data_IF_395839271606
#
_entry.id   IF_395839271606
#
_cell.length_a   1.000
_cell.length_b   1.000
_cell.length_c   1.000
_cell.angle_alpha   90.00
_cell.angle_beta   90.00
_cell.angle_gamma   90.00
#
_symmetry.space_group_name_H-M   'P 1'
#
loop_
_entity.id
_entity.type
_entity.pdbx_description
1 polymer ?
#
# COMPACT_ATOMS: atom_id res chain seq x y z
N UNK A 1 63.54 -9.30 11.84
CA UNK A 1 61.80 -10.36 11.51
C UNK A 1 61.46 -11.26 10.84
N UNK A 2 61.51 -12.68 10.98
CA UNK A 2 62.12 -13.34 9.60
C UNK A 2 60.90 -13.07 9.01
N UNK A 3 61.40 -13.54 7.91
CA UNK A 3 60.82 -13.12 6.47
C UNK A 3 59.12 -13.73 6.30
N UNK A 4 58.91 -15.21 6.97
CA UNK A 4 57.92 -16.27 7.01
C UNK A 4 56.77 -14.77 7.91
N UNK A 5 57.58 -14.18 9.24
CA UNK A 5 56.50 -13.05 9.47
C UNK A 5 55.94 -11.92 8.88
N UNK A 6 56.69 -11.62 8.11
CA UNK A 6 56.38 -10.37 7.32
C UNK A 6 55.29 -11.18 6.02
N UNK A 7 55.32 -11.94 5.68
CA UNK A 7 54.32 -12.57 4.06
C UNK A 7 52.77 -12.98 5.16
N UNK A 8 53.32 -13.69 6.64
CA UNK A 8 51.94 -14.11 6.92
C UNK A 8 50.54 -12.93 7.57
N UNK A 9 51.84 -11.43 7.55
CA UNK A 9 51.39 -10.20 8.05
C UNK A 9 50.44 -9.65 6.69
N UNK A 10 51.19 -9.88 5.80
CA UNK A 10 51.46 -9.68 4.27
C UNK A 10 49.84 -10.11 3.80
N UNK A 11 49.37 -11.63 4.30
CA UNK A 11 48.04 -12.06 4.01
C UNK A 11 47.02 -11.70 4.70
N UNK A 12 47.54 -11.53 6.11
CA UNK A 12 46.36 -11.30 7.04
C UNK A 12 46.05 -9.88 6.81
N UNK A 13 47.21 -8.26 6.41
CA UNK A 13 46.44 -7.67 5.64
C UNK A 13 45.61 -7.31 4.41
N UNK A 14 46.35 -8.40 3.21
CA UNK A 14 45.08 -8.41 2.10
C UNK A 14 43.88 -9.02 2.38
N UNK A 15 43.81 -9.91 3.46
CA UNK A 15 42.63 -10.61 3.67
C UNK A 15 41.02 -9.35 4.26
N UNK A 16 42.06 -8.70 5.23
CA UNK A 16 41.40 -7.29 6.14
C UNK A 16 41.05 -6.68 4.90
N UNK A 17 41.58 -6.20 3.49
CA UNK A 17 41.04 -5.40 2.51
C UNK A 17 40.24 -5.48 1.78
N UNK A 18 40.26 -6.88 1.45
CA UNK A 18 39.00 -7.56 0.61
C UNK A 18 37.72 -7.53 1.75
N UNK A 19 38.21 -7.80 2.84
CA UNK A 19 36.23 -7.99 3.52
C UNK A 19 36.11 -6.31 4.01
N UNK A 20 36.95 -5.34 4.29
CA UNK A 20 36.28 -4.11 3.66
C UNK A 20 35.47 -3.81 2.36
N UNK A 21 36.21 -4.16 1.17
CA UNK A 21 35.98 -4.49 -0.11
C UNK A 21 34.95 -4.66 0.02
N UNK A 22 34.50 -5.97 0.48
CA UNK A 22 33.19 -6.72 0.62
C UNK A 22 32.19 -5.93 1.23
N UNK A 23 32.31 -5.47 2.62
CA UNK A 23 31.57 -4.34 2.93
C UNK A 23 30.77 -3.15 2.54
N UNK A 24 32.07 -2.40 1.79
CA UNK A 24 31.57 -1.51 1.54
C UNK A 24 30.40 -1.53 -0.25
N UNK A 25 31.36 -3.26 -0.90
CA UNK A 25 30.08 -3.23 -1.65
C UNK A 25 28.67 -3.73 -1.56
N UNK A 26 28.34 -4.27 -0.16
CA UNK A 26 27.51 -4.93 0.52
C UNK A 26 26.64 -3.26 0.63
N UNK A 27 26.95 -2.40 1.59
CA UNK A 27 26.39 -1.25 1.87
C UNK A 27 26.27 -0.29 0.71
N UNK A 28 26.48 -0.48 -0.44
CA UNK A 28 25.98 0.42 -1.76
C UNK A 28 25.17 -0.37 -2.24
N UNK A 29 24.85 -1.79 -2.41
CA UNK A 29 23.57 -2.65 -2.71
C UNK A 29 22.46 -2.23 -1.69
N UNK A 30 23.10 -2.19 -0.58
CA UNK A 30 22.06 -1.45 0.41
C UNK A 30 21.13 -0.64 0.04
N UNK A 31 22.26 0.84 -0.35
CA UNK A 31 21.66 2.02 -0.42
C UNK A 31 21.05 2.23 -1.88
N UNK A 32 21.68 1.01 -3.41
CA UNK A 32 20.43 0.92 -4.37
C UNK A 32 19.62 0.70 -4.04
N UNK A 33 19.40 -0.09 -3.37
CA UNK A 33 17.66 -0.95 -2.67
C UNK A 33 16.81 0.33 -1.84
N UNK A 34 17.39 0.80 -0.99
CA UNK A 34 17.00 2.12 -0.54
C UNK A 34 16.61 3.31 -1.38
N UNK A 35 17.13 3.28 -2.33
CA UNK A 35 16.58 4.58 -3.24
C UNK A 35 15.59 3.76 -4.33
N UNK A 36 15.35 2.58 -4.58
CA UNK A 36 14.29 2.05 -4.55
C UNK A 36 12.96 1.89 -4.26
N UNK A 37 13.22 1.99 -3.03
CA UNK A 37 11.99 1.84 -1.95
C UNK A 37 11.24 3.42 -1.60
N UNK A 38 12.14 3.98 -2.07
CA UNK A 38 12.31 5.72 -1.91
C UNK A 38 11.42 6.49 -3.25
N UNK A 39 11.93 5.40 -4.09
CA UNK A 39 11.34 5.80 -5.48
C UNK A 39 9.66 5.26 -5.49
N UNK A 40 9.58 4.16 -4.71
CA UNK A 40 8.30 3.07 -4.76
C UNK A 40 7.32 4.12 -3.99
N UNK A 41 7.92 4.43 -2.47
CA UNK A 41 7.37 5.28 -1.66
C UNK A 41 6.59 6.93 -2.47
N UNK A 42 7.73 7.28 -3.25
CA UNK A 42 6.90 8.38 -4.04
C UNK A 42 5.75 8.14 -5.05
N UNK A 43 6.13 6.96 -5.59
CA UNK A 43 4.83 6.45 -6.48
C UNK A 43 3.87 6.40 -5.86
N UNK A 44 3.40 5.64 -4.85
CA UNK A 44 2.25 5.74 -4.34
C UNK A 44 1.56 6.54 -3.65
N UNK A 45 2.31 8.18 -2.99
CA UNK A 45 2.14 8.68 -2.97
C UNK A 45 1.62 9.81 -3.84
N UNK A 46 1.90 9.57 -5.33
CA UNK A 46 1.59 10.38 -6.16
C UNK A 46 0.29 9.60 -6.52
N UNK A 47 0.07 7.83 -6.76
CA UNK A 47 -1.05 7.69 -7.24
C UNK A 47 -1.85 8.14 -6.53
N UNK A 48 -1.78 8.02 -5.13
CA UNK A 48 -3.11 8.22 -4.22
C UNK A 48 -3.46 9.83 -4.44
N UNK A 49 -2.24 10.85 -4.63
CA UNK A 49 -3.11 12.35 -4.87
C UNK A 49 -3.69 12.41 -6.64
N UNK A 50 -3.33 11.76 -7.02
CA UNK A 50 -4.39 11.17 -8.57
C UNK A 50 -5.61 10.17 -8.11
N UNK A 51 -6.05 9.93 -6.94
CA UNK A 51 -7.03 9.23 -6.63
C UNK A 51 -8.45 10.30 -6.70
N UNK A 52 -9.28 9.63 -7.36
CA UNK A 52 -10.65 10.23 -6.97
C UNK A 52 -11.80 8.83 -6.76
N UNK A 53 -12.79 10.06 -5.03
CA UNK A 53 -13.82 9.74 -5.05
C UNK A 53 -15.36 10.28 -5.45
N UNK A 54 -16.02 9.00 -5.27
CA UNK A 54 -17.36 9.32 -5.66
C UNK A 54 -18.05 10.09 -4.32
N UNK A 55 -18.96 11.06 -4.61
CA UNK A 55 -19.81 11.47 -3.60
C UNK A 55 -21.34 11.24 -4.29
N UNK A 56 -22.26 11.50 -3.21
CA UNK A 56 -23.55 11.12 -2.98
C UNK A 56 -24.21 12.82 -2.54
N UNK A 57 -24.75 13.21 -3.28
CA UNK A 57 -25.56 14.18 -3.40
C UNK A 57 -26.95 14.02 -2.51
N UNK A 58 -27.43 14.47 -0.98
CA UNK A 58 -28.41 14.44 -0.81
C UNK A 58 -29.17 15.98 -0.86
N UNK A 59 -30.45 16.15 -1.12
CA UNK A 59 -31.11 17.00 -1.54
C UNK A 59 -31.17 17.60 -0.27
N UNK A 60 -31.12 17.37 0.46
CA UNK A 60 -31.54 17.90 1.89
C UNK A 60 -30.28 18.20 3.11
N UNK A 61 -29.43 17.19 2.94
CA UNK A 61 -28.08 17.45 3.94
C UNK A 61 -26.69 17.48 3.30
N UNK A 62 -26.39 17.91 2.08
CA UNK A 62 -25.22 18.39 1.05
C UNK A 62 -24.57 16.81 0.68
N UNK A 63 -23.36 16.85 0.01
CA UNK A 63 -22.76 15.83 -0.25
C UNK A 63 -22.01 15.00 0.71
N UNK A 64 -22.09 13.78 0.74
CA UNK A 64 -21.72 12.84 1.37
C UNK A 64 -20.46 11.98 0.73
N UNK A 65 -19.70 11.61 1.30
CA UNK A 65 -18.91 10.32 1.17
C UNK A 65 -19.97 9.06 0.79
N UNK A 66 -19.65 8.70 -1.44
CA UNK A 66 -20.51 7.73 -1.58
C UNK A 66 -19.98 6.23 -1.29
N UNK A 67 -20.66 5.61 -0.11
CA UNK A 67 -20.38 4.42 0.54
C UNK A 67 -21.68 3.50 0.31
N UNK A 68 -21.26 1.98 0.37
CA UNK A 68 -22.85 1.39 -0.13
C UNK A 68 -23.64 1.46 0.60
N UNK A 69 -23.60 2.51 2.12
CA UNK A 69 -23.97 2.17 3.32
C UNK A 69 -25.10 3.90 2.60
N UNK A 70 -24.29 5.16 2.29
CA UNK A 70 -24.73 6.11 2.43
C UNK A 70 -25.49 6.22 0.93
N UNK A 71 -25.32 5.23 0.02
CA UNK A 71 -26.10 5.44 -0.84
C UNK A 71 -27.67 4.56 -0.57
N UNK A 72 -27.38 3.45 -0.29
CA UNK A 72 -28.83 2.89 0.20
C UNK A 72 -29.51 3.18 1.52
N UNK A 73 -28.99 4.35 2.46
CA UNK A 73 -29.62 4.97 3.17
C UNK A 73 -30.34 6.25 2.92
N UNK A 74 -30.58 6.31 1.33
CA UNK A 74 -31.41 7.27 0.79
C UNK A 74 -32.91 6.83 0.23
N UNK A 75 -33.17 4.89 0.42
CA UNK A 75 -34.36 4.81 -0.08
C UNK A 75 -34.68 4.47 -1.44
N UNK A 76 -33.77 6.06 -2.66
CA UNK A 76 -34.43 5.64 -3.57
C UNK A 76 -33.39 5.37 -4.65
N UNK A 77 -31.75 5.29 -3.75
CA UNK A 77 -30.89 4.88 -4.63
C UNK A 77 -30.18 3.11 -3.77
N UNK A 78 -29.96 2.23 -4.50
CA UNK A 78 -28.92 1.09 -4.04
C UNK A 78 -27.83 0.70 -4.95
N UNK A 79 -26.87 0.53 -4.34
CA UNK A 79 -25.73 -0.61 -5.06
C UNK A 79 -26.40 -2.03 -5.23
N UNK A 80 -25.93 -2.39 -6.09
CA UNK A 80 -26.37 -3.98 -6.94
C UNK A 80 -25.16 -4.86 -7.51
N UNK A 81 -25.07 -6.02 -7.44
CA UNK A 81 -24.29 -6.54 -8.16
C UNK A 81 -24.96 -6.81 -9.20
N UNK A 82 -23.81 -7.71 -10.42
CA UNK A 82 -24.29 -7.70 -12.02
C UNK A 82 -25.13 -8.62 -11.96
N UNK A 83 -25.89 -9.32 -11.21
CA UNK A 83 -26.96 -10.25 -11.15
C UNK A 83 -28.36 -9.33 -10.68
N UNK A 84 -28.00 -8.09 -10.40
CA UNK A 84 -29.25 -7.20 -9.76
C UNK A 84 -29.68 -7.47 -8.12
N UNK A 85 -28.78 -8.23 -7.42
CA UNK A 85 -29.15 -8.54 -6.10
C UNK A 85 -28.29 -7.45 -5.46
N UNK A 86 -28.97 -6.46 -4.33
CA UNK A 86 -28.90 -5.33 -3.82
C UNK A 86 -28.62 -5.78 -2.65
N UNK A 87 -27.37 -4.83 -2.25
CA UNK A 87 -27.03 -4.66 -1.19
C UNK A 87 -27.50 -4.17 0.11
N UNK A 88 -28.14 -4.58 1.03
CA UNK A 88 -28.98 -3.91 2.54
C UNK A 88 -28.18 -4.19 3.81
N UNK A 89 -28.35 -2.75 4.33
CA UNK A 89 -28.14 -2.83 5.95
C UNK A 89 -29.61 -2.90 6.37
N UNK A 90 -29.24 -4.14 7.50
CA UNK A 90 -30.60 -4.64 8.06
C UNK A 90 -30.46 -4.57 9.50
N UNK A 91 -30.90 -3.34 10.09
CA UNK A 91 -31.16 -3.18 11.70
C UNK A 91 -31.29 -4.35 12.03
N UNK A 92 -32.61 -5.03 12.35
CA UNK A 92 -33.31 -5.92 12.88
C UNK A 92 -34.13 -6.00 11.59
N UNK A 93 -34.04 -7.26 11.13
CA UNK A 93 -35.32 -8.20 10.08
C UNK A 93 -35.36 -9.19 10.58
N UNK A 94 -36.66 -10.01 10.91
CA UNK A 94 -37.30 -11.03 11.37
C UNK A 94 -37.75 -11.73 10.03
N UNK A 95 -37.25 -13.16 9.44
CA UNK A 95 -37.77 -13.30 8.61
C UNK A 95 -38.60 -14.83 9.23
N UNK A 96 -39.68 -15.50 8.60
CA UNK A 96 -40.32 -16.25 9.07
C UNK A 96 -39.86 -17.51 8.64
N UNK A 97 -39.06 -18.47 8.59
CA UNK A 97 -38.77 -19.51 7.33
C UNK A 97 -40.01 -20.73 6.99
N UNK A 98 -39.89 -21.45 5.91
CA UNK A 98 -40.88 -21.66 5.75
C UNK A 98 -41.50 -23.31 6.88
N UNK A 99 -40.37 -23.58 8.13
CA UNK A 99 -40.68 -24.76 8.90
C UNK A 99 -41.29 -23.52 10.06
N UNK A 100 -42.13 -22.67 9.96
CA UNK A 100 -42.93 -21.49 10.77
C UNK A 100 -41.85 -20.82 11.78
N UNK A 101 -40.45 -21.37 11.45
CA UNK A 101 -39.20 -20.56 12.77
C UNK A 101 -39.07 -19.15 12.41
N UNK A 102 -39.00 -18.89 13.41
CA UNK A 102 -38.45 -16.97 13.27
C UNK A 102 -37.17 -17.23 13.03
N UNK A 103 -36.46 -16.59 12.35
CA UNK A 103 -35.04 -15.43 12.42
C UNK A 103 -34.62 -14.31 12.41
N UNK A 104 -34.11 -13.66 13.05
CA UNK A 104 -33.52 -12.05 13.10
C UNK A 104 -32.19 -12.41 12.78
N UNK A 105 -32.17 -11.00 11.54
CA UNK A 105 -31.20 -10.85 10.52
C UNK A 105 -30.84 -9.46 11.09
N UNK A 106 -29.36 -9.39 11.43
CA UNK A 106 -28.80 -8.06 11.81
C UNK A 106 -27.30 -7.92 11.24
N UNK A 107 -27.11 -6.77 10.17
CA UNK A 107 -25.98 -6.69 9.53
C UNK A 107 -25.75 -6.27 8.15
N UNK A 108 -24.82 -6.32 7.32
CA UNK A 108 -25.41 -6.78 5.72
C UNK A 108 -25.40 -7.82 5.14
N UNK A 109 -26.35 -7.70 4.25
CA UNK A 109 -26.89 -8.65 3.70
C UNK A 109 -27.47 -8.34 2.13
N UNK A 110 -27.46 -9.43 0.98
CA UNK A 110 -27.62 -9.31 -0.02
C UNK A 110 -28.98 -9.64 -0.25
N UNK A 111 -29.63 -8.96 -0.79
CA UNK A 111 -31.48 -9.35 -1.17
C UNK A 111 -31.42 -9.73 -3.03
N UNK A 112 -31.91 -10.62 -2.67
CA UNK A 112 -31.92 -11.73 -4.49
C UNK A 112 -33.15 -10.92 -5.17
N UNK A 113 -33.05 -10.91 -6.27
CA UNK A 113 -34.17 -10.42 -7.30
C UNK A 113 -35.42 -11.20 -6.41
N UNK A 114 -35.89 -12.10 -6.26
CA UNK A 114 -36.29 -13.54 -5.64
C UNK A 114 -37.07 -12.89 -4.17
N UNK A 115 -36.45 -11.79 -3.71
CA UNK A 115 -36.86 -11.41 -2.09
C UNK A 115 -35.55 -12.33 -0.93
N UNK A 116 -35.04 -13.01 -1.51
CA UNK A 116 -34.33 -13.89 -0.49
C UNK A 116 -33.33 -12.81 0.09
N UNK A 117 -32.88 -12.88 1.45
CA UNK A 117 -32.06 -12.62 1.76
C UNK A 117 -30.61 -13.75 1.86
N UNK A 118 -29.34 -13.17 1.48
CA UNK A 118 -28.23 -13.58 1.60
C UNK A 118 -26.74 -13.11 2.45
N UNK A 119 -26.23 -13.57 3.28
CA UNK A 119 -25.36 -13.02 4.22
C UNK A 119 -24.10 -12.53 2.88
N UNK A 120 -23.96 -11.15 3.07
CA UNK A 120 -22.85 -10.80 2.32
C UNK A 120 -21.19 -11.31 2.79
N UNK A 121 -20.85 -11.62 1.49
CA UNK A 121 -19.69 -12.07 1.63
C UNK A 121 -18.73 -10.87 1.45
N UNK A 122 -18.51 -9.59 1.38
CA UNK A 122 -17.80 -8.41 1.03
C UNK A 122 -18.05 -7.99 2.83
N UNK A 123 -16.78 -7.80 3.27
CA UNK A 123 -16.88 -7.30 4.39
C UNK A 123 -17.23 -6.21 5.11
N UNK A 124 -17.86 -5.46 6.32
CA UNK A 124 -18.42 -4.25 6.83
C UNK A 124 -17.21 -2.96 6.37
N UNK A 125 -16.21 -3.40 6.07
CA UNK A 125 -15.20 -2.34 6.45
C UNK A 125 -15.50 -1.62 4.77
N UNK A 126 -15.69 -2.46 4.05
CA UNK A 126 -15.96 -2.02 2.58
C UNK A 126 -16.76 -1.62 1.97
N UNK A 127 -17.96 -1.94 2.90
CA UNK A 127 -19.49 -1.08 2.86
C UNK A 127 -19.79 0.35 2.86
N UNK A 128 -17.94 0.59 3.82
CA UNK A 128 -17.97 2.36 4.01
C UNK A 128 -16.84 2.64 3.50
N UNK A 129 -15.90 2.09 2.52
CA UNK A 129 -15.22 2.45 1.54
C UNK A 129 -15.57 3.10 0.69
N UNK A 130 -15.16 4.34 0.10
CA UNK A 130 -15.83 5.31 -1.02
C UNK A 130 -14.92 4.94 -1.85
N UNK A 131 -13.22 4.42 -1.74
CA UNK A 131 -12.34 4.47 -2.76
C UNK A 131 -13.03 2.80 -3.48
N UNK A 132 -13.23 1.66 -2.56
CA UNK A 132 -13.43 0.68 -2.72
C UNK A 132 -14.81 0.88 -3.59
N UNK A 133 -15.53 1.39 -2.99
CA UNK A 133 -17.13 1.07 -4.44
C UNK A 133 -16.72 2.03 -5.45
N UNK A 134 -15.92 2.92 -5.82
CA UNK A 134 -15.36 3.85 -7.00
C UNK A 134 -15.31 2.69 -7.80
N UNK A 135 -13.98 2.16 -7.63
CA UNK A 135 -12.88 0.90 -7.90
C UNK A 135 -13.73 -0.02 -8.22
N UNK A 136 -15.01 -0.19 -7.57
CA UNK A 136 -16.06 -1.26 -8.20
C UNK A 136 -16.73 -1.37 -9.20
N UNK A 137 -17.40 -0.07 -9.54
CA UNK A 137 -18.67 0.80 -10.23
C UNK A 137 -17.28 0.80 -11.34
N UNK A 138 -16.06 1.62 -11.45
CA UNK A 138 -15.14 1.42 -12.79
C UNK A 138 -14.68 -0.25 -13.22
N UNK A 139 -15.16 -1.24 -12.52
CA UNK A 139 -14.32 -2.39 -12.86
C UNK A 139 -15.93 -2.88 -13.52
N UNK A 140 -17.18 -2.28 -13.28
CA UNK A 140 -18.38 -2.88 -13.80
C UNK A 140 -18.81 -3.88 -12.74
N UNK A 141 -18.46 -4.43 -11.41
CA UNK A 141 -18.69 -5.40 -10.64
C UNK A 141 -19.94 -5.00 -9.81
N UNK A 142 -20.09 -3.34 -9.65
CA UNK A 142 -21.07 -3.25 -8.95
C UNK A 142 -22.18 -2.27 -9.77
N UNK A 143 -23.09 -2.02 -9.77
CA UNK A 143 -24.33 -0.96 -10.06
C UNK A 143 -25.10 0.09 -9.49
N UNK A 144 -25.36 1.36 -9.69
CA UNK A 144 -26.00 1.58 -8.86
C UNK A 144 -27.27 1.65 -9.46
N UNK A 145 -28.56 1.19 -8.95
CA UNK A 145 -30.24 1.41 -9.55
C UNK A 145 -30.67 2.36 -8.73
N UNK A 146 -31.87 2.90 -9.21
CA UNK A 146 -32.75 3.95 -8.82
C UNK A 146 -33.92 3.44 -8.96
N UNK A 147 -34.73 4.12 -8.02
CA UNK A 147 -35.95 3.13 -7.77
C UNK A 147 -37.06 3.75 -8.96
N UNK A 148 -37.62 2.94 -9.55
CA UNK A 148 -38.78 3.23 -9.78
C UNK A 148 -39.91 3.49 -9.28
N UNK A 149 -40.59 4.38 -9.34
CA UNK A 149 -41.71 4.91 -8.74
C UNK A 149 -43.22 5.04 -9.20
N UNK A 150 -44.61 4.22 -8.86
CA UNK A 150 -45.62 4.33 -9.09
C UNK A 150 -46.36 5.05 -8.09
N UNK A 151 -47.54 6.36 -8.37
CA UNK A 151 -48.32 6.64 -7.29
C UNK A 151 -49.49 5.81 -7.15
N UNK A 152 -49.98 5.66 -5.77
CA UNK A 152 -51.22 4.58 -6.41
C UNK A 152 -52.10 5.05 -6.29
N UNK A 153 -53.21 4.50 -6.35
CA UNK A 153 -54.96 5.11 -5.79
C UNK A 153 -55.17 6.00 -4.71
N UNK A 154 -54.07 5.35 -3.75
CA UNK A 154 -54.16 6.25 -2.57
C UNK A 154 -53.14 7.37 -2.38
N UNK A 155 -52.35 7.73 -3.57
CA UNK A 155 -51.61 9.00 -3.72
C UNK A 155 -50.49 8.75 -2.99
N UNK A 156 -50.15 7.60 -2.65
CA UNK A 156 -48.95 7.16 -1.98
C UNK A 156 -47.86 7.01 -3.14
N UNK A 157 -46.05 7.13 -3.10
CA UNK A 157 -45.64 6.79 -3.66
C UNK A 157 -44.86 5.33 -3.28
N UNK A 158 -45.11 4.40 -4.42
CA UNK A 158 -44.34 3.03 -4.24
C UNK A 158 -43.85 2.65 -4.99
N UNK A 159 -42.80 2.00 -4.42
CA UNK A 159 -41.37 1.40 -5.00
C UNK A 159 -42.10 0.28 -6.11
N UNK A 160 -41.70 -0.12 -7.33
CA UNK A 160 -42.41 -0.87 -8.02
C UNK A 160 -41.29 -1.26 -9.07
N UNK A 161 -40.19 -1.06 -9.19
CA UNK A 161 -39.24 -2.01 -9.75
C UNK A 161 -37.56 -0.89 -9.46
N UNK A 162 -36.39 -1.39 -9.97
CA UNK A 162 -35.00 -1.17 -10.03
C UNK A 162 -34.88 -0.88 -11.18
N UNK A 163 -34.13 -0.12 -11.43
CA UNK A 163 -33.29 0.64 -13.00
C UNK A 163 -32.16 0.88 -12.58
N UNK A 164 -31.01 0.23 -13.75
CA UNK A 164 -29.45 0.72 -13.74
C UNK A 164 -29.48 2.12 -13.93
N UNK A 165 -28.31 3.10 -13.31
CA UNK A 165 -28.23 4.38 -13.20
C UNK A 165 -26.84 4.77 -13.50
N UNK A 166 -26.83 5.52 -14.09
CA UNK A 166 -25.08 6.29 -14.40
C UNK A 166 -24.56 7.06 -13.38
N UNK A 167 -23.51 6.81 -12.90
CA UNK A 167 -23.35 7.83 -11.74
C UNK A 167 -22.12 8.79 -12.69
N UNK A 168 -21.89 8.78 -13.28
CA UNK A 168 -20.78 8.86 -14.35
C UNK A 168 -21.60 10.81 -15.06
N UNK A 169 -22.75 10.25 -15.23
CA UNK A 169 -24.10 11.18 -15.88
C UNK A 169 -24.65 12.01 -15.25
N UNK A 170 -24.77 11.81 -14.01
CA UNK A 170 -25.78 12.12 -13.00
C UNK A 170 -25.20 13.59 -12.26
N UNK A 171 -26.43 14.08 -12.26
CA UNK A 171 -26.54 15.07 -10.82
C UNK A 171 -26.03 14.98 -9.70
N UNK A 172 -26.96 13.46 -9.05
CA UNK A 172 -26.67 13.25 -7.74
C UNK A 172 -24.67 12.31 -7.15
N UNK A 173 -24.78 12.01 -8.07
CA UNK A 173 -23.09 11.92 -7.62
C UNK A 173 -22.35 12.63 -8.64
N UNK A 174 -21.16 12.95 -7.67
CA UNK A 174 -19.95 13.69 -8.16
C UNK A 174 -18.48 12.93 -7.87
N UNK A 175 -17.78 13.54 -8.82
CA UNK A 175 -16.64 13.01 -8.37
C UNK A 175 -15.40 14.20 -7.74
N UNK A 176 -14.85 13.96 -6.62
CA UNK A 176 -13.54 15.08 -6.16
C UNK A 176 -12.70 13.95 -5.76
N UNK A 177 -11.42 14.95 -5.81
CA UNK A 177 -10.36 14.32 -4.66
C UNK A 177 -10.45 13.69 -3.90
N UNK A 178 -9.61 12.53 -3.08
CA UNK A 178 -9.67 11.84 -1.98
C UNK A 178 -9.17 12.87 -1.41
N UNK A 179 -9.47 13.52 -0.59
CA UNK A 179 -8.65 14.23 0.32
C UNK A 179 -8.14 12.58 1.86
N UNK A 180 -9.24 11.71 2.14
CA UNK A 180 -8.81 10.89 2.96
C UNK A 180 -7.61 10.17 2.93
N UNK A 181 -8.07 9.65 1.77
CA UNK A 181 -6.62 8.81 1.02
C UNK A 181 -5.69 9.20 1.09
N UNK A 182 -5.41 10.75 0.70
CA UNK A 182 -4.05 11.51 0.37
C UNK A 182 -3.50 11.79 1.61
N UNK A 183 -4.39 12.33 2.71
CA UNK A 183 -4.05 12.63 4.13
C UNK A 183 -3.17 10.83 4.65
N UNK A 184 -3.62 9.91 4.27
CA UNK A 184 -3.09 8.79 4.76
C UNK A 184 -1.85 8.58 4.28
N UNK A 185 -2.11 8.47 3.03
CA UNK A 185 -0.42 7.84 1.85
C UNK A 185 1.04 9.48 2.63
N UNK A 186 0.01 10.95 2.22
CA UNK A 186 0.89 11.25 2.84
C UNK A 186 1.95 11.10 4.49
N UNK A 187 1.27 10.51 5.18
CA UNK A 187 1.54 10.14 6.33
C UNK A 187 2.25 8.83 6.46
N UNK A 188 1.96 8.10 5.52
CA UNK A 188 2.75 7.05 5.24
C UNK A 188 4.01 6.98 4.20
N UNK A 189 4.45 7.93 3.80
CA UNK A 189 5.53 8.68 2.88
C UNK A 189 6.18 9.23 3.83
N UNK A 190 5.35 10.25 4.56
CA UNK A 190 6.58 11.13 5.07
C UNK A 190 7.55 9.89 6.48
N UNK A 191 6.34 9.08 6.76
CA UNK A 191 7.79 7.97 7.87
C UNK A 191 8.24 7.01 6.90
N UNK A 192 7.75 6.82 5.87
CA UNK A 192 9.07 5.73 4.94
C UNK A 192 10.20 6.80 4.93
N UNK A 193 10.44 7.70 4.26
CA UNK A 193 10.88 8.62 3.91
C UNK A 193 11.77 8.95 5.14
N UNK A 194 11.50 9.31 6.49
CA UNK A 194 12.60 9.44 7.65
C UNK A 194 12.90 8.38 8.03
N UNK A 195 12.17 7.07 7.40
CA UNK A 195 13.05 5.67 7.91
C UNK A 195 14.58 5.77 7.01
N UNK A 196 13.96 6.08 5.58
CA UNK A 196 15.31 6.10 4.49
C UNK A 196 16.41 6.86 5.06
N UNK A 197 15.73 8.08 5.10
CA UNK A 197 16.61 8.87 5.16
C UNK A 197 18.02 8.84 6.68
N UNK A 198 17.28 8.11 7.31
CA UNK A 198 17.88 7.32 8.96
C UNK A 198 19.11 6.46 8.36
N UNK A 199 18.62 5.59 7.79
CA UNK A 199 19.27 4.44 7.15
C UNK A 199 20.71 5.28 6.33
N UNK A 200 19.71 5.71 5.20
CA UNK A 200 20.95 6.07 4.13
C UNK A 200 22.09 6.88 4.95
N UNK A 201 22.17 8.03 6.31
CA UNK A 201 22.84 8.39 6.61
C UNK A 201 23.94 7.97 7.35
N UNK A 202 23.24 6.55 8.05
CA UNK A 202 23.96 5.40 8.73
C UNK A 202 25.05 4.60 7.59
N UNK A 203 24.44 4.20 6.72
CA UNK A 203 25.33 4.05 5.58
C UNK A 203 26.39 4.82 4.80
N UNK A 204 25.86 5.84 5.17
CA UNK A 204 27.57 7.17 4.71
C UNK A 204 28.32 7.08 5.49
N UNK A 205 28.03 7.19 7.14
CA UNK A 205 28.92 6.74 8.29
C UNK A 205 29.60 5.81 7.95
N UNK A 206 28.98 4.96 7.58
CA UNK A 206 29.60 3.28 7.53
C UNK A 206 30.79 2.92 6.60
N UNK A 207 30.11 3.44 5.49
CA UNK A 207 30.94 3.68 4.12
C UNK A 207 32.27 4.97 4.33
N UNK A 208 32.57 5.83 4.88
CA UNK A 208 33.71 6.55 5.43
C UNK A 208 34.12 6.10 6.43
N UNK A 209 33.73 5.65 7.49
CA UNK A 209 34.64 4.59 8.26
C UNK A 209 35.01 3.40 7.68
N UNK A 210 34.67 2.55 6.65
CA UNK A 210 35.13 1.61 6.11
C UNK A 210 36.11 2.34 4.96
N UNK A 211 36.19 3.36 4.18
CA UNK A 211 36.81 3.84 3.36
C UNK A 211 38.26 4.54 4.14
N UNK A 212 38.19 4.54 5.55
CA UNK A 212 39.51 5.47 6.54
C UNK A 212 39.76 4.09 7.12
N UNK A 213 39.22 2.93 7.24
CA UNK A 213 40.13 1.39 7.41
C UNK A 213 40.84 0.92 6.25
N UNK A 214 40.19 1.04 5.32
CA UNK A 214 41.22 0.92 4.02
C UNK A 214 42.11 1.44 3.61
N UNK A 215 42.31 2.70 3.96
CA UNK A 215 43.33 3.66 3.42
C UNK A 215 44.34 3.35 4.59
N UNK A 216 44.17 3.03 6.01
CA UNK A 216 45.29 2.73 6.81
C UNK A 216 45.77 1.95 6.78
N UNK A 217 44.64 -0.09 6.50
CA UNK A 217 45.23 -1.07 6.04
C UNK A 217 46.42 -1.11 5.05
N UNK A 218 45.64 -0.66 3.64
CA UNK A 218 46.65 0.00 2.30
C UNK A 218 47.86 0.19 2.89
N UNK A 219 47.89 1.42 3.63
CA UNK A 219 48.98 2.42 4.32
C UNK A 219 50.50 0.84 4.79
N UNK A 220 49.61 0.69 5.88
CA UNK A 220 50.12 -1.01 6.66
C UNK A 220 50.65 -1.65 5.76
N UNK A 221 50.24 -2.40 4.51
CA UNK A 221 50.24 -3.70 3.31
C UNK A 221 51.41 -3.02 2.54
N UNK A 222 51.23 -1.53 2.22
CA UNK A 222 52.60 -1.17 1.63
C UNK A 222 53.94 -0.68 2.92
N UNK A 223 53.51 -0.94 4.03
CA UNK A 223 54.74 -0.74 4.91
C UNK A 223 55.28 -1.98 4.72
N UNK A 224 54.62 -2.85 5.30
CA UNK A 224 55.02 -4.35 5.12
C UNK A 224 55.89 -4.77 3.98
N UNK A 225 55.14 -4.65 2.49
CA UNK A 225 55.50 -4.96 1.56
C UNK A 225 57.08 -4.74 0.97
N UNK A 226 57.20 -3.35 1.68
CA UNK A 226 58.47 -2.53 1.69
C UNK A 226 59.44 -3.05 2.39
N UNK A 227 59.28 -3.81 3.92
CA UNK A 227 59.89 -3.81 4.74
C UNK A 227 60.57 -5.55 3.93
N UNK A 228 59.59 -6.29 3.40
CA UNK A 228 59.35 -7.55 2.89
C UNK A 228 60.90 -7.45 1.26
N UNK A 229 60.51 -6.92 0.69
CA UNK A 229 61.41 -6.08 -0.44
C UNK A 229 62.87 -6.31 0.07
N UNK A 230 63.01 -4.98 1.37
CA UNK A 230 63.93 -4.98 1.63
C UNK A 230 65.34 -6.08 2.82
N UNK A 231 63.93 -7.15 3.14
CA UNK A 231 64.80 -8.27 3.45
C UNK A 231 65.13 -9.11 2.46
N UNK A 232 63.84 -9.21 1.49
CA UNK A 232 64.61 -10.09 -0.02
C UNK A 232 65.59 -9.55 -0.69
N UNK A 233 65.84 -8.71 -0.72
CA UNK A 233 67.32 -8.03 -1.43
C UNK A 233 68.52 -8.12 -0.23
N UNK A 234 68.56 -8.20 1.09
CA UNK A 234 69.96 -8.16 2.04
C UNK A 234 69.90 -9.96 2.12
N UNK A 235 69.07 -10.62 1.87
CA UNK A 235 69.43 -12.00 1.37
C UNK A 235 69.98 -12.50 0.73
N UNK A 236 69.41 -11.74 -0.51
CA UNK A 236 70.07 -12.65 -1.85
C UNK A 236 71.68 -11.82 -2.34
N UNK A 237 71.99 -10.82 -1.70
CA UNK A 237 73.50 -10.07 -1.50
C UNK A 237 73.92 -10.51 -0.72
N UNK A 238 73.62 -11.42 0.30
CA UNK A 238 74.29 -12.21 1.62
C UNK A 238 75.11 -13.77 0.71
N UNK A 239 73.86 -14.33 -0.50
CA UNK A 239 74.19 -15.15 -1.15
C UNK A 239 74.74 -15.01 -2.53
N UNK A 240 75.40 -14.12 -2.93
CA UNK A 240 75.39 -13.95 -4.49
C UNK A 240 76.57 -13.65 -4.02
#
# INVERSE_FOLDING_TARGET
MGLSASQSRMLTLTARMSDLELKAQNISNQKIRLAEQSTEASKAYMDALDAQTLKFNYYSTGSLDATVASVTESGLYRVSDAFGNAFQYLDHKTITKPDGTETVLTGWYVLGTDGTYYESTIPQEKMTDTQWLYDQLQLANLFIQKAQTETNALGKVDIVGWQDYSYTSSSIFTTEEDTSGVAKAEAEYEYKMSEIESKDKKYDLDLENINTEHSAVEKEHDSVSKVIDGNVERTFTIFS
#
